data_IF_626828829608
#
_entry.id   IF_626828829608
#
_cell.length_a   1.000
_cell.length_b   1.000
_cell.length_c   1.000
_cell.angle_alpha   90.00
_cell.angle_beta   90.00
_cell.angle_gamma   90.00
#
_symmetry.space_group_name_H-M   'P 1'
#
loop_
_entity.id
_entity.type
_entity.pdbx_description
1 polymer ?
#
# COMPACT_ATOMS: atom_id res chain seq x y z
N UNK A 1 4.44 5.23 -2.89
CA UNK A 1 4.15 3.44 -2.94
C UNK A 1 3.82 3.04 -4.18
N UNK A 2 4.39 3.13 -5.18
CA UNK A 2 4.32 2.93 -6.60
C UNK A 2 4.45 1.34 -6.66
N UNK A 3 5.30 0.80 -6.21
CA UNK A 3 5.63 -0.83 -5.66
C UNK A 3 4.26 -1.28 -4.71
N UNK A 4 3.27 -2.23 -5.40
CA UNK A 4 2.73 -3.42 -4.38
C UNK A 4 3.60 -3.40 -3.64
N UNK A 5 3.14 -3.62 -2.39
CA UNK A 5 3.66 -4.25 -0.82
C UNK A 5 3.93 -5.96 -1.49
N UNK A 6 5.09 -6.19 -1.03
CA UNK A 6 5.50 -7.90 -1.29
C UNK A 6 4.96 -8.37 -0.44
N UNK A 7 3.64 -8.41 -0.09
CA UNK A 7 2.59 -9.84 0.75
C UNK A 7 3.23 -10.56 0.33
N UNK A 8 2.70 -12.00 1.44
CA UNK A 8 3.15 -13.18 1.70
C UNK A 8 3.23 -14.10 0.31
N UNK A 9 3.61 -14.96 -0.05
CA UNK A 9 3.75 -15.78 -1.45
C UNK A 9 2.64 -16.59 -1.90
N UNK A 10 1.64 -16.66 -1.28
CA UNK A 10 0.38 -17.24 -0.91
C UNK A 10 -0.46 -16.08 -1.91
N UNK A 11 -0.03 -15.00 -1.92
CA UNK A 11 -1.11 -14.13 -2.75
C UNK A 11 -0.38 -13.77 -4.10
N UNK A 12 0.72 -14.21 -4.26
CA UNK A 12 1.57 -14.20 -5.86
C UNK A 12 0.21 -14.84 -6.86
N UNK A 13 -0.22 -13.60 -7.59
CA UNK A 13 -1.55 -13.36 -9.07
C UNK A 13 -3.03 -13.00 -8.40
N UNK A 14 -3.10 -12.82 -7.16
CA UNK A 14 -4.21 -12.53 -6.76
C UNK A 14 -5.00 -10.93 -7.15
N UNK A 15 -3.98 -10.53 -6.28
CA UNK A 15 -3.79 -9.02 -6.41
C UNK A 15 -2.50 -7.84 -6.87
N UNK A 16 -1.77 -8.60 -7.36
CA UNK A 16 -0.27 -8.05 -7.20
C UNK A 16 -0.34 -8.01 -9.01
N UNK A 17 -1.21 -6.66 -9.04
CA UNK A 17 -0.86 -6.08 -10.84
C UNK A 17 0.36 -4.73 -10.39
N UNK A 18 1.29 -5.48 -11.11
CA UNK A 18 2.71 -5.15 -10.93
C UNK A 18 3.00 -3.77 -12.18
N UNK A 19 1.49 -3.19 -12.32
CA UNK A 19 1.17 -2.05 -13.03
C UNK A 19 2.21 -0.87 -13.12
N UNK A 20 2.57 -0.58 -11.53
CA UNK A 20 3.94 0.12 -11.12
C UNK A 20 4.97 0.35 -10.96
N UNK A 21 5.11 -1.32 -11.22
CA UNK A 21 6.77 -1.95 -11.25
C UNK A 21 7.51 -1.04 -12.12
N UNK A 22 8.65 -0.38 -11.80
CA UNK A 22 9.77 -0.33 -12.52
C UNK A 22 10.37 -0.44 -14.11
N UNK A 23 10.09 -1.79 -13.88
CA UNK A 23 10.48 -2.83 -14.64
C UNK A 23 9.06 -2.65 -15.99
N UNK A 24 7.90 -2.87 -15.27
CA UNK A 24 6.89 -2.57 -16.33
C UNK A 24 6.74 -1.48 -17.03
N UNK A 25 6.59 -0.63 -16.30
CA UNK A 25 6.95 0.61 -16.59
C UNK A 25 7.88 1.32 -17.94
N UNK A 26 9.36 0.36 -17.93
CA UNK A 26 10.56 0.42 -18.60
C UNK A 26 10.11 -0.22 -19.75
N UNK A 27 9.75 -0.93 -19.55
CA UNK A 27 8.87 -2.10 -21.24
C UNK A 27 7.80 -1.14 -21.81
N UNK A 28 7.03 -0.97 -21.12
CA UNK A 28 6.01 -0.39 -21.56
C UNK A 28 6.10 1.35 -22.48
N UNK A 29 7.26 1.94 -21.82
CA UNK A 29 7.98 3.00 -22.62
C UNK A 29 8.54 2.44 -23.95
N UNK A 30 9.50 1.61 -23.73
CA UNK A 30 9.81 0.36 -24.58
C UNK A 30 8.65 0.45 -25.97
N UNK A 31 7.90 -0.20 -25.68
CA UNK A 31 6.37 -0.37 -26.73
C UNK A 31 6.05 0.92 -27.21
N UNK A 32 6.02 1.89 -26.41
CA UNK A 32 5.05 3.03 -26.90
C UNK A 32 6.00 3.77 -27.72
N UNK A 33 7.27 3.91 -27.78
CA UNK A 33 8.38 4.62 -28.27
C UNK A 33 8.79 3.54 -29.30
N UNK A 34 8.47 2.30 -29.82
CA UNK A 34 8.49 1.55 -30.69
C UNK A 34 7.70 1.96 -32.02
N UNK A 35 6.68 1.97 -31.16
CA UNK A 35 5.13 1.95 -32.16
C UNK A 35 4.89 3.53 -32.55
N UNK A 36 5.40 4.29 -31.94
CA UNK A 36 4.95 5.91 -32.21
C UNK A 36 6.04 7.04 -32.93
N UNK A 37 6.84 5.64 -32.94
CA UNK A 37 8.10 6.37 -33.67
C UNK A 37 9.18 7.60 -32.76
N UNK A 38 8.67 7.88 -31.72
CA UNK A 38 9.27 8.82 -31.24
C UNK A 38 9.89 8.20 -29.73
N UNK A 39 10.79 8.89 -28.61
CA UNK A 39 11.25 8.67 -27.58
C UNK A 39 9.83 9.24 -26.90
N UNK A 40 9.65 8.46 -25.32
CA UNK A 40 8.29 9.07 -24.83
C UNK A 40 9.50 8.58 -23.45
N UNK A 41 8.60 9.83 -22.44
CA UNK A 41 9.47 9.60 -21.34
C UNK A 41 8.34 9.05 -20.04
N UNK A 42 8.29 8.17 -20.01
CA UNK A 42 7.65 7.85 -18.30
C UNK A 42 8.10 7.69 -17.31
N UNK A 43 7.57 8.60 -16.33
CA UNK A 43 8.96 8.83 -15.17
C UNK A 43 7.31 8.54 -13.81
N UNK A 44 7.59 7.84 -13.06
CA UNK A 44 7.00 7.42 -11.41
C UNK A 44 7.65 8.20 -10.92
N UNK A 45 6.80 9.37 -10.07
CA UNK A 45 7.77 10.31 -9.14
C UNK A 45 7.80 9.84 -7.84
N UNK A 46 7.43 9.15 -7.71
CA UNK A 46 7.00 8.37 -6.32
C UNK A 46 7.41 7.46 -6.10
N UNK A 47 8.04 6.86 -6.99
CA UNK A 47 9.13 5.39 -6.94
C UNK A 47 8.67 4.85 -5.10
N UNK A 48 10.14 6.14 -4.76
CA UNK A 48 10.77 5.70 -3.39
C UNK A 48 10.16 5.89 -1.91
N UNK A 49 8.66 6.77 -2.70
CA UNK A 49 7.54 7.25 -1.21
C UNK A 49 6.27 6.91 -0.49
N UNK A 50 6.73 6.46 0.53
CA UNK A 50 5.37 6.18 0.95
C UNK A 50 4.08 6.74 0.10
N UNK A 51 3.06 5.98 0.99
CA UNK A 51 1.61 6.41 0.66
C UNK A 51 1.48 7.34 1.61
N UNK A 52 2.02 8.06 2.53
CA UNK A 52 1.68 8.79 3.96
C UNK A 52 2.36 10.00 3.62
N UNK A 53 3.94 9.94 2.65
CA UNK A 53 4.72 10.42 2.42
C UNK A 53 4.39 11.66 1.22
N UNK A 54 3.21 10.88 0.20
CA UNK A 54 2.21 11.41 -0.87
C UNK A 54 1.39 12.08 -0.72
N UNK A 55 0.49 11.68 0.72
CA UNK A 55 -0.45 12.28 1.35
C UNK A 55 0.06 13.26 1.99
N UNK A 56 0.72 13.83 2.45
CA UNK A 56 1.37 14.75 3.43
C UNK A 56 1.56 16.02 2.52
N UNK A 57 1.71 15.93 1.31
CA UNK A 57 2.64 16.67 -0.17
C UNK A 57 1.17 17.22 -0.60
N UNK A 58 -0.05 16.20 -1.09
CA UNK A 58 -1.20 16.40 -1.73
C UNK A 58 -1.89 16.99 -0.74
N UNK A 59 -2.12 17.11 0.48
CA UNK A 59 -3.03 17.65 1.32
C UNK A 59 -2.36 19.23 1.64
N UNK A 60 -0.88 19.54 1.33
CA UNK A 60 -0.51 20.96 1.78
C UNK A 60 -1.04 21.35 0.41
N UNK A 61 -0.91 21.14 -1.18
CA UNK A 61 -1.51 21.55 -2.33
C UNK A 61 -2.71 21.53 -2.91
N UNK A 62 -3.52 20.44 -2.66
CA UNK A 62 -4.68 20.22 -2.69
C UNK A 62 -5.58 19.81 -1.09
N UNK A 63 -5.93 20.64 -0.65
CA UNK A 63 -6.32 19.58 0.79
C UNK A 63 -8.17 19.40 0.72
N UNK A 64 -8.72 19.55 -0.43
CA UNK A 64 -10.16 19.00 -0.80
C UNK A 64 -9.88 17.12 -1.94
N UNK A 65 -8.94 17.21 -2.00
CA UNK A 65 -8.11 16.28 -2.84
C UNK A 65 -8.63 14.91 -2.04
N UNK A 66 -8.03 14.57 -1.60
CA UNK A 66 -8.51 13.50 -0.03
C UNK A 66 -10.15 12.51 -0.41
N UNK A 67 -10.90 13.43 -0.03
CA UNK A 67 -12.17 13.29 -0.06
C UNK A 67 -12.84 12.75 -1.19
N UNK A 68 -12.27 12.89 -2.32
CA UNK A 68 -12.61 12.66 -3.92
C UNK A 68 -11.80 11.18 -4.49
N UNK A 69 -10.49 11.17 -3.82
CA UNK A 69 -9.60 10.21 -4.39
C UNK A 69 -9.96 9.09 -3.89
N UNK A 70 -9.86 8.46 -4.51
CA UNK A 70 -10.76 6.53 -4.69
C UNK A 70 -9.16 5.55 -4.98
N UNK A 71 -9.14 5.02 -3.69
CA UNK A 71 -8.09 3.74 -3.82
C UNK A 71 -8.55 2.42 -3.41
N UNK A 72 -10.21 2.35 -3.34
CA UNK A 72 -10.50 0.61 -3.08
C UNK A 72 -10.68 -0.14 -4.09
N UNK A 73 -10.13 -1.20 -4.48
CA UNK A 73 -10.60 -2.56 -5.66
C UNK A 73 -11.94 -2.58 -5.67
N UNK A 74 -12.82 -2.27 -4.68
CA UNK A 74 -14.22 -2.54 -4.79
C UNK A 74 -15.25 -1.32 -4.92
N UNK A 75 -14.71 -0.20 -5.42
CA UNK A 75 -15.04 1.15 -5.50
C UNK A 75 -16.60 0.89 -6.18
N UNK A 76 -16.63 0.13 -7.45
CA UNK A 76 -17.41 -0.18 -8.22
C UNK A 76 -18.86 -0.94 -7.67
N UNK A 77 -18.37 -1.43 -6.81
CA UNK A 77 -19.49 -2.60 -6.12
C UNK A 77 -19.72 -1.86 -4.77
N UNK A 78 -19.28 -0.81 -4.49
CA UNK A 78 -19.45 -0.41 -2.77
C UNK A 78 -20.00 1.11 -2.89
N UNK A 79 -20.47 2.13 -3.69
CA UNK A 79 -20.99 2.92 -4.06
C UNK A 79 -21.99 3.05 -4.17
N UNK A 80 -22.52 3.29 -2.70
CA UNK A 80 -23.70 3.39 -2.29
C UNK A 80 -23.41 4.17 -1.34
N UNK A 81 -24.41 5.70 -1.39
CA UNK A 81 -24.90 6.43 -0.46
C UNK A 81 -23.64 7.92 -0.06
N UNK A 82 -22.50 7.82 -1.21
CA UNK A 82 -21.58 8.50 -0.73
C UNK A 82 -20.34 7.98 -0.39
N UNK A 83 -20.57 6.42 0.27
CA UNK A 83 -18.94 5.69 0.38
C UNK A 83 -18.64 5.11 -0.92
N UNK A 84 -17.46 5.13 -0.92
CA UNK A 84 -16.30 4.96 -1.87
C UNK A 84 -15.22 4.01 -1.30
N UNK A 85 -15.35 3.47 -0.20
CA UNK A 85 -14.50 2.62 0.46
C UNK A 85 -14.95 1.42 1.13
N UNK A 86 -14.49 0.40 1.12
CA UNK A 86 -15.36 -0.78 2.35
C UNK A 86 -14.52 -1.10 3.26
N UNK A 87 -13.36 -0.43 3.17
CA UNK A 87 -12.35 -0.64 4.69
C UNK A 87 -11.84 -1.79 5.53
N UNK A 88 -11.51 -2.91 4.01
CA UNK A 88 -11.28 -4.08 4.36
C UNK A 88 -10.18 -4.21 3.33
N UNK A 89 -10.16 -3.87 2.05
CA UNK A 89 -9.40 -4.59 1.28
C UNK A 89 -7.61 -3.94 1.43
N UNK A 90 -7.00 -4.01 1.01
CA UNK A 90 -5.24 -4.09 0.89
C UNK A 90 -5.18 -2.45 0.92
N UNK A 91 -5.92 -1.80 -0.37
CA UNK A 91 -5.62 0.02 -0.78
C UNK A 91 -6.28 0.51 0.28
N UNK A 92 -7.59 -0.04 0.78
CA UNK A 92 -8.52 0.70 1.76
C UNK A 92 -7.42 0.98 3.27
N UNK A 93 -6.72 -0.16 3.65
CA UNK A 93 -6.17 0.31 4.84
C UNK A 93 -4.95 0.65 4.86
N UNK A 94 -3.92 0.55 3.66
CA UNK A 94 -2.94 1.27 3.15
C UNK A 94 -3.89 2.90 3.48
N UNK A 95 -4.26 3.16 2.72
CA UNK A 95 -5.21 4.57 2.54
C UNK A 95 -4.89 5.18 4.00
N UNK A 96 -5.75 4.37 4.90
CA UNK A 96 -6.20 4.48 6.33
C UNK A 96 -4.63 4.51 6.96
N UNK A 97 -4.16 3.78 7.03
CA UNK A 97 -2.51 4.50 7.60
C UNK A 97 -1.96 5.41 6.76
N UNK A 98 -1.70 5.99 6.21
CA UNK A 98 -1.27 6.55 4.84
C UNK A 98 -1.94 8.15 5.72
N UNK A 99 -3.27 8.45 6.09
CA UNK A 99 -3.47 9.24 5.91
C UNK A 99 -3.90 9.87 7.61
N UNK A 100 -3.95 8.44 8.69
CA UNK A 100 -3.75 8.76 9.75
C UNK A 100 -2.26 9.00 10.38
N UNK A 101 -1.66 8.37 9.48
CA UNK A 101 0.07 8.80 10.29
C UNK A 101 -0.09 10.35 10.26
N UNK A 102 -0.50 11.21 9.60
CA UNK A 102 -0.19 12.94 9.44
C UNK A 102 -1.86 13.58 9.91
N UNK A 103 -3.19 13.06 9.90
CA UNK A 103 -4.11 13.46 10.12
C UNK A 103 -5.08 12.74 10.20
N UNK A 104 -6.23 13.31 10.99
CA UNK A 104 -7.09 12.34 11.20
C UNK A 104 -7.72 12.05 9.87
N UNK A 105 -8.52 10.92 9.23
CA UNK A 105 -9.02 10.48 7.95
C UNK A 105 -10.23 11.44 7.58
N UNK A 106 -11.11 11.84 6.95
CA UNK A 106 -11.91 12.22 6.73
C UNK A 106 -12.94 11.35 5.86
N UNK A 107 -12.34 9.60 5.10
CA UNK A 107 -13.38 9.09 4.43
C UNK A 107 -13.60 8.41 5.25
N UNK A 108 -15.45 7.82 4.86
CA UNK A 108 -16.25 6.96 4.98
C UNK A 108 -15.50 5.62 4.55
N UNK A 109 -15.95 4.94 5.30
CA UNK A 109 -15.62 3.44 4.88
C UNK A 109 -17.27 2.70 5.54
N UNK A 110 -17.14 1.60 4.26
CA UNK A 110 -18.24 0.60 4.97
C UNK A 110 -18.10 -0.10 6.03
N UNK A 111 -17.03 -0.57 6.32
CA UNK A 111 -16.52 -1.56 7.48
C UNK A 111 -15.38 -0.51 8.22
N UNK A 112 -15.57 -0.12 9.00
CA UNK A 112 -14.04 0.17 10.25
C UNK A 112 -13.67 -0.81 11.02
N UNK A 113 -12.75 -1.63 10.21
CA UNK A 113 -12.03 -3.31 10.46
C UNK A 113 -10.90 -2.10 11.74
N UNK A 114 -10.24 -1.35 11.52
CA UNK A 114 -9.34 -0.77 12.81
C UNK A 114 -9.95 -0.42 14.10
N UNK A 115 -11.87 -0.41 14.39
CA UNK A 115 -12.27 -0.65 15.63
C UNK A 115 -12.34 -1.86 15.62
N UNK A 116 -12.38 -2.90 14.95
CA UNK A 116 -13.00 -4.14 14.79
C UNK A 116 -12.33 -5.19 15.87
N UNK A 117 -12.37 -6.34 16.92
CA UNK A 117 -11.74 -7.05 16.96
C UNK A 117 -11.16 -8.09 16.57
N UNK A 118 -10.16 -7.93 15.36
CA UNK A 118 -9.25 -8.27 14.88
C UNK A 118 -9.59 -9.90 14.86
N UNK A 119 -9.03 -10.67 16.46
CA UNK A 119 -8.95 -11.92 16.82
C UNK A 119 -9.91 -12.70 17.04
N UNK A 120 -11.52 -11.74 17.07
CA UNK A 120 -12.82 -12.16 17.04
C UNK A 120 -13.26 -12.86 15.99
N UNK A 121 -12.92 -12.28 14.71
CA UNK A 121 -13.52 -12.59 13.58
C UNK A 121 -13.27 -13.55 13.01
N UNK A 122 -13.74 -14.20 12.16
CA UNK A 122 -13.74 -15.62 10.86
C UNK A 122 -12.66 -16.14 10.41
N UNK A 123 -11.79 -17.02 10.36
CA UNK A 123 -9.98 -17.12 9.55
C UNK A 123 -10.41 -17.07 8.21
N UNK A 124 -11.88 -17.08 7.74
CA UNK A 124 -12.48 -16.98 6.42
C UNK A 124 -12.68 -15.87 6.42
N UNK A 125 -12.77 -14.26 7.19
CA UNK A 125 -12.89 -13.30 6.95
C UNK A 125 -11.76 -12.19 6.04
N UNK A 126 -12.14 -12.08 5.03
CA UNK A 126 -11.20 -11.31 3.71
C UNK A 126 -10.49 -10.00 4.96
N UNK A 127 -11.23 -9.36 5.25
CA UNK A 127 -10.63 -7.80 6.12
C UNK A 127 -9.54 -8.71 7.28
N UNK A 128 -9.76 -9.59 8.00
CA UNK A 128 -8.93 -10.14 9.13
C UNK A 128 -7.80 -10.51 8.25
N UNK A 129 -7.53 -11.28 7.08
CA UNK A 129 -6.68 -11.62 6.16
C UNK A 129 -5.99 -10.72 5.69
N UNK A 130 -6.41 -9.69 5.30
CA UNK A 130 -5.64 -8.04 4.89
C UNK A 130 -5.15 -7.87 5.68
N UNK A 131 -5.79 -7.74 6.73
CA UNK A 131 -5.12 -6.73 8.26
C UNK A 131 -3.73 -7.80 8.70
N UNK A 132 -3.95 -9.38 8.77
CA UNK A 132 -2.51 -9.81 9.14
C UNK A 132 -1.83 -10.12 8.29
N UNK A 133 -1.98 -9.94 6.77
CA UNK A 133 -1.13 -9.96 5.71
C UNK A 133 0.13 -8.19 5.90
N UNK A 134 -1.30 -7.10 6.24
CA UNK A 134 -0.12 -5.85 6.28
C UNK A 134 0.31 -5.84 7.71
N UNK A 135 0.16 -6.76 8.91
CA UNK A 135 0.50 -6.51 10.35
C UNK A 135 1.83 -7.48 9.82
N UNK A 136 1.97 -8.68 9.58
CA UNK A 136 3.08 -9.41 9.15
C UNK A 136 4.17 -8.73 8.28
N UNK A 137 3.71 -7.87 6.95
CA UNK A 137 4.68 -7.21 6.33
C UNK A 137 5.19 -6.04 6.90
N UNK A 138 4.89 -5.37 8.17
CA UNK A 138 5.35 -4.35 9.30
C UNK A 138 6.64 -4.61 10.14
N UNK A 139 5.99 -6.40 10.50
CA UNK A 139 6.78 -7.04 11.23
C UNK A 139 7.91 -7.14 10.28
N UNK A 140 7.90 -7.73 9.11
CA UNK A 140 9.14 -8.52 8.40
C UNK A 140 10.17 -7.11 8.05
N UNK A 141 9.71 -5.98 7.55
CA UNK A 141 9.95 -5.24 7.10
C UNK A 141 11.24 -3.96 8.23
N UNK A 142 10.96 -4.37 9.29
CA UNK A 142 11.18 -3.63 10.91
C UNK A 142 11.79 -4.73 11.30
N UNK A 143 11.86 -6.25 11.27
CA UNK A 143 13.20 -6.75 11.99
C UNK A 143 14.18 -7.50 11.32
N UNK A 144 13.65 -7.71 9.88
CA UNK A 144 14.86 -8.60 8.95
C UNK A 144 15.83 -7.22 8.54
N UNK A 145 17.17 -7.84 8.26
CA UNK A 145 17.64 -7.50 7.60
C UNK A 145 17.68 -7.24 5.85
N UNK A 146 17.81 -6.33 5.04
CA UNK A 146 18.33 -6.58 3.67
C UNK A 146 18.69 -7.63 2.97
N UNK A 147 19.47 -8.54 3.49
CA UNK A 147 19.98 -9.42 2.65
C UNK A 147 18.67 -10.65 3.08
N UNK A 148 17.96 -10.79 4.03
CA UNK A 148 16.95 -11.61 4.58
C UNK A 148 15.67 -11.00 3.68
N UNK A 149 15.48 -10.24 3.49
CA UNK A 149 14.15 -9.36 2.59
C UNK A 149 14.54 -9.03 1.37
N UNK A 150 15.67 -9.73 0.68
CA UNK A 150 16.03 -9.68 -1.12
C UNK A 150 15.94 -11.15 -0.82
N UNK A 151 16.33 -12.08 -0.44
CA UNK A 151 16.04 -13.45 -0.28
C UNK A 151 14.45 -13.64 -0.20
N UNK A 152 14.20 -13.45 0.76
CA UNK A 152 12.23 -13.83 0.36
C UNK A 152 11.31 -13.58 -0.63
N UNK A 153 11.65 -12.09 -0.92
CA UNK A 153 11.23 -10.73 -2.27
C UNK A 153 12.42 -10.94 -3.36
N UNK A 154 12.40 -11.77 -4.36
CA UNK A 154 13.57 -11.23 -5.18
C UNK A 154 12.93 -10.54 -6.21
N UNK A 155 11.68 -10.51 -6.25
CA UNK A 155 10.90 -9.38 -6.90
C UNK A 155 11.39 -7.53 -7.27
N UNK A 156 12.32 -7.45 -5.75
CA UNK A 156 12.76 -6.40 -5.73
C UNK A 156 14.09 -6.42 -6.02
N UNK A 157 14.80 -7.40 -7.09
CA UNK A 157 15.82 -7.16 -7.18
C UNK A 157 15.70 -7.42 -8.58
N UNK A 158 15.10 -5.60 -9.50
CA UNK A 158 15.68 -5.85 -10.64
C UNK A 158 16.63 -4.46 -11.06
N UNK A 159 17.19 -4.01 -12.50
CA UNK A 159 17.58 -2.92 -13.26
C UNK A 159 17.14 -1.64 -12.84
N UNK A 160 16.12 -1.73 -13.42
CA UNK A 160 15.68 -0.25 -13.23
C UNK A 160 14.96 0.34 -12.05
N UNK A 161 15.21 -0.10 -11.04
CA UNK A 161 15.11 0.30 -9.44
C UNK A 161 16.16 -0.33 -8.20
N UNK A 162 16.39 0.88 -7.33
CA UNK A 162 17.31 0.63 -6.24
C UNK A 162 16.24 -0.35 -5.39
N UNK A 163 17.09 -1.71 -5.04
CA UNK A 163 16.09 -2.08 -4.18
C UNK A 163 16.59 -1.92 -2.81
N UNK A 164 17.47 -1.54 -2.36
CA UNK A 164 17.77 -0.54 -0.96
C UNK A 164 17.07 0.21 -0.89
N UNK A 165 16.92 1.08 -2.22
CA UNK A 165 15.84 2.57 -1.18
C UNK A 165 14.49 1.82 -1.59
N UNK A 166 13.98 0.49 -1.71
CA UNK A 166 13.06 -0.17 -1.96
C UNK A 166 12.74 -0.21 -1.08
N UNK A 167 13.94 -1.56 0.32
CA UNK A 167 13.58 -1.40 1.78
C UNK A 167 13.24 -0.34 2.40
N UNK A 168 14.25 0.83 2.43
CA UNK A 168 13.76 1.70 3.07
C UNK A 168 12.46 2.54 2.88
N UNK A 169 11.66 2.82 1.92
CA UNK A 169 11.09 2.91 1.41
C UNK A 169 9.59 2.25 2.56
N UNK A 170 9.59 1.08 2.68
CA UNK A 170 8.76 -0.14 2.98
C UNK A 170 8.68 0.09 4.58
N UNK A 171 10.52 0.64 5.21
CA UNK A 171 10.17 0.81 6.80
C UNK A 171 9.96 1.87 6.81
N UNK A 172 9.66 2.58 6.18
CA UNK A 172 9.04 3.64 6.36
C UNK A 172 8.09 4.10 6.52
N UNK A 173 7.17 2.74 5.80
CA UNK A 173 5.96 2.66 5.89
C UNK A 173 5.16 1.93 6.74
N UNK A 174 6.20 1.07 7.36
CA UNK A 174 6.08 -0.55 8.49
C UNK A 174 5.90 0.71 9.64
N UNK A 175 6.61 1.49 10.01
CA UNK A 175 7.13 3.01 11.18
C UNK A 175 6.12 3.70 10.73
N UNK A 176 5.04 4.40 10.04
CA UNK A 176 3.49 4.93 10.12
C UNK A 176 2.69 4.00 10.20
N UNK A 177 2.83 2.71 10.00
CA UNK A 177 1.68 1.96 9.89
C UNK A 177 1.97 1.30 11.35
N UNK A 178 3.02 1.59 11.84
CA UNK A 178 3.07 0.84 13.71
C UNK A 178 2.80 2.03 14.51
N UNK A 179 2.84 3.63 13.79
CA UNK A 179 2.80 4.33 14.93
C UNK A 179 0.82 4.12 14.80
N UNK A 180 0.23 4.44 13.86
CA UNK A 180 -0.93 4.31 13.64
C UNK A 180 -2.18 3.21 14.47
N UNK A 181 -1.41 2.25 13.82
CA UNK A 181 -2.25 0.64 14.35
C UNK A 181 -1.94 0.70 16.31
N UNK A 182 -0.53 1.04 16.63
CA UNK A 182 -0.85 1.10 17.47
C UNK A 182 -1.75 1.97 18.77
N UNK A 183 -2.08 3.36 17.96
CA UNK A 183 -2.99 3.72 18.74
C UNK A 183 -4.50 2.98 18.59
N UNK A 184 -4.64 1.90 18.29
CA UNK A 184 -5.66 0.88 18.26
C UNK A 184 -5.80 -0.05 19.64
N UNK A 185 -5.92 -0.22 20.50
CA UNK A 185 -5.61 -0.96 21.50
C UNK A 185 -5.24 -2.67 21.36
N UNK A 186 -7.22 -2.75 20.55
CA UNK A 186 -7.16 -4.31 20.20
C UNK A 186 -6.09 -4.73 19.07
N UNK A 187 -5.58 -4.41 18.23
CA UNK A 187 -4.38 -4.58 17.23
C UNK A 187 -2.89 -4.15 18.07
N UNK A 188 -3.16 -3.82 18.82
CA UNK A 188 -1.08 -3.91 19.65
C UNK A 188 -0.47 -5.08 19.47
N UNK A 189 -1.17 -6.55 19.91
CA UNK A 189 -0.91 -7.61 19.95
C UNK A 189 -0.45 -8.34 18.69
N UNK A 190 -1.25 -7.46 17.48
CA UNK A 190 -0.14 -7.50 15.77
C UNK A 190 0.96 -7.22 15.96
N UNK A 191 1.58 -6.23 16.31
CA UNK A 191 2.69 -5.53 16.30
C UNK A 191 3.85 -5.71 17.32
N UNK A 192 3.65 -6.79 18.24
CA UNK A 192 4.22 -7.68 18.85
C UNK A 192 6.07 -8.26 18.39
#
# INVERSE_FOLDING_TARGET
>A
MAIHLPLSGGRIGAFSTHTAHPTVLTRFKAFLSAILGIQIELVNPYVYETKGEVVSRVVKDLPDGLPVATSCWRSARVVKGGINHCGECIPCLIRRIAIESHRIDPTRYRRDLLKEDIKRLDEGDEGRRNFVDIAEFVMRFTKQSNKELLDEFPDLICEDFDANRAIEMYRRFGKEARKVLSGYPQLRAFLA
#
